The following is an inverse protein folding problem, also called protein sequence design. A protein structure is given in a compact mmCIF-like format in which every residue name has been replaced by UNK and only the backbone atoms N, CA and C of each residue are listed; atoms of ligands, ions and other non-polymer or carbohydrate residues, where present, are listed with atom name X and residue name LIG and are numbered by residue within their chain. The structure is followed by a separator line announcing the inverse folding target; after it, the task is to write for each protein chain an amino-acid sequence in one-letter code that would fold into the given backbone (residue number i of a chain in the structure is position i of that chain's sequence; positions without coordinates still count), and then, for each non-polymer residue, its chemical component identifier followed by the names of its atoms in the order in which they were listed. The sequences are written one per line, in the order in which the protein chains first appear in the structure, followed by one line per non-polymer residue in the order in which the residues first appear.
data_IF_443050287845
#
_entry.id   IF_443050287845
#
_cell.length_a   1.000
_cell.length_b   1.000
_cell.length_c   1.000
_cell.angle_alpha   90.00
_cell.angle_beta   90.00
_cell.angle_gamma   90.00
#
_symmetry.space_group_name_H-M   'P 1'
#
loop_
_entity.id
_entity.type
_entity.pdbx_description
1 polymer ?
#
# COMPACT_ATOMS: atom_id res chain seq x y z
N UNK A 1 -50.74 -23.18 19.99
CA UNK A 1 -49.80 -22.76 21.11
C UNK A 1 -48.68 -22.50 20.25
N UNK A 2 -47.99 -22.42 19.18
CA UNK A 2 -47.08 -23.40 18.35
C UNK A 2 -46.49 -21.81 17.41
N UNK A 3 -46.71 -20.81 17.45
CA UNK A 3 -46.71 -19.73 16.39
C UNK A 3 -45.94 -18.94 16.91
N UNK A 4 -45.58 -18.68 17.88
CA UNK A 4 -44.49 -17.69 18.35
C UNK A 4 -43.42 -17.66 18.15
N UNK A 5 -42.40 -18.76 18.33
CA UNK A 5 -41.23 -19.22 17.78
C UNK A 5 -40.83 -19.46 16.46
N UNK A 6 -41.14 -18.71 15.70
CA UNK A 6 -40.73 -18.68 14.21
C UNK A 6 -39.85 -17.15 14.24
N UNK A 7 -39.98 -16.04 14.38
CA UNK A 7 -39.30 -14.63 14.73
C UNK A 7 -38.18 -14.02 15.31
N UNK A 8 -37.51 -15.63 15.39
CA UNK A 8 -35.93 -14.52 15.83
C UNK A 8 -34.94 -15.26 15.05
N UNK A 9 -34.74 -15.57 14.17
CA UNK A 9 -34.00 -15.39 13.31
C UNK A 9 -33.99 -15.03 12.18
N UNK A 10 -34.25 -13.56 11.84
CA UNK A 10 -33.91 -12.80 10.51
C UNK A 10 -32.84 -12.33 10.79
N UNK A 11 -31.78 -12.88 9.36
CA UNK A 11 -30.65 -12.22 9.34
C UNK A 11 -30.46 -10.68 9.79
N UNK A 12 -30.18 -10.04 10.58
CA UNK A 12 -29.51 -8.84 10.72
C UNK A 12 -28.78 -8.33 9.40
N UNK A 13 -29.79 -8.34 8.35
CA UNK A 13 -28.51 -7.24 7.72
C UNK A 13 -28.10 -6.30 8.24
N UNK A 14 -27.06 -6.78 7.85
CA UNK A 14 -25.43 -5.61 8.49
C UNK A 14 -25.99 -4.11 8.65
N UNK A 15 -26.24 -3.72 9.24
CA UNK A 15 -26.29 -2.44 9.51
C UNK A 15 -24.98 -1.84 9.04
N UNK A 16 -25.09 -1.26 8.46
CA UNK A 16 -23.58 -0.96 7.40
C UNK A 16 -22.90 0.19 8.26
N UNK A 17 -22.02 -0.10 8.93
CA UNK A 17 -21.33 0.37 9.94
C UNK A 17 -20.98 2.15 9.24
N UNK A 18 -21.49 3.04 10.32
CA UNK A 18 -21.65 4.62 9.84
C UNK A 18 -19.95 4.89 9.71
N UNK A 19 -19.29 5.73 8.64
CA UNK A 19 -18.38 6.30 7.82
C UNK A 19 -17.48 7.44 9.18
N UNK A 20 -16.10 6.75 9.67
CA UNK A 20 -15.46 7.55 10.49
C UNK A 20 -16.01 9.00 10.69
N UNK A 21 -15.50 10.11 11.25
CA UNK A 21 -15.83 11.02 11.20
C UNK A 21 -14.35 12.29 11.12
N UNK A 22 -14.34 13.05 10.75
CA UNK A 22 -12.73 14.00 10.97
C UNK A 22 -12.20 14.04 12.32
N UNK A 23 -13.45 14.58 13.28
CA UNK A 23 -13.77 14.82 14.49
C UNK A 23 -12.90 13.23 15.21
N UNK A 24 -13.65 12.31 14.92
CA UNK A 24 -13.14 10.79 15.75
C UNK A 24 -11.63 10.68 14.91
N UNK A 25 -11.06 10.90 13.89
CA UNK A 25 -9.81 10.58 13.54
C UNK A 25 -8.76 11.69 14.02
N UNK A 26 -9.36 12.91 14.01
CA UNK A 26 -8.48 13.85 14.91
C UNK A 26 -8.25 13.11 16.31
N UNK A 27 -9.22 12.69 16.97
CA UNK A 27 -9.09 11.99 18.42
C UNK A 27 -8.41 11.09 18.20
N UNK A 28 -8.10 9.90 17.70
CA UNK A 28 -7.42 8.86 17.38
C UNK A 28 -5.56 9.67 16.93
N UNK A 29 -6.09 10.33 16.47
CA UNK A 29 -4.67 10.93 15.85
C UNK A 29 -3.62 11.84 16.86
N UNK A 30 -4.53 12.16 18.28
CA UNK A 30 -3.89 12.81 19.31
C UNK A 30 -3.59 11.71 20.50
N UNK A 31 -4.30 11.07 20.62
CA UNK A 31 -3.99 9.13 21.33
C UNK A 31 -2.58 8.73 20.82
N UNK A 32 -2.57 8.83 19.27
CA UNK A 32 -1.50 8.25 18.62
C UNK A 32 -0.25 9.13 18.34
N UNK A 33 -0.53 10.50 19.29
CA UNK A 33 0.71 11.45 18.50
C UNK A 33 0.59 12.21 17.74
N UNK A 34 -0.10 12.12 16.38
CA UNK A 34 0.23 12.52 15.48
C UNK A 34 -0.50 13.44 14.68
N UNK A 35 0.28 14.47 14.38
CA UNK A 35 -0.37 15.67 13.60
C UNK A 35 -1.65 14.97 12.76
N UNK A 36 -2.50 16.07 12.66
CA UNK A 36 -3.61 15.89 11.90
C UNK A 36 -3.93 17.13 11.13
N UNK A 37 -4.46 17.50 9.79
CA UNK A 37 -4.79 18.49 9.21
C UNK A 37 -5.98 17.79 8.80
N UNK A 38 -7.22 18.40 9.86
CA UNK A 38 -8.86 17.80 8.97
C UNK A 38 -9.05 18.64 8.28
N UNK A 39 -9.90 18.37 6.41
CA UNK A 39 -10.40 18.48 5.94
C UNK A 39 -12.04 19.29 6.44
N UNK A 40 -12.40 20.15 5.48
CA UNK A 40 -13.98 20.54 5.55
C UNK A 40 -14.95 19.68 5.16
N UNK A 41 -14.03 18.80 3.86
CA UNK A 41 -14.71 17.63 3.72
C UNK A 41 -14.81 16.55 4.91
N UNK A 42 -16.10 16.03 4.77
CA UNK A 42 -15.71 14.70 5.51
C UNK A 42 -15.31 13.61 5.66
N UNK A 43 -14.59 12.86 6.01
CA UNK A 43 -13.96 11.99 5.23
C UNK A 43 -12.38 12.29 4.63
N UNK A 44 -11.94 13.51 4.42
CA UNK A 44 -10.67 13.89 4.04
C UNK A 44 -10.25 14.40 5.02
N UNK A 45 -9.04 14.43 5.22
CA UNK A 45 -7.65 14.58 6.43
C UNK A 45 -6.31 14.59 5.50
N UNK A 46 -5.38 15.06 6.40
CA UNK A 46 -3.85 14.86 6.68
C UNK A 46 -3.42 14.25 7.51
N UNK A 47 -2.81 13.11 7.80
CA UNK A 47 -2.34 12.76 8.98
C UNK A 47 -0.37 12.75 8.93
N UNK A 48 0.37 13.29 9.81
CA UNK A 48 1.91 13.07 9.73
C UNK A 48 2.70 12.68 10.97
N UNK A 49 4.41 12.66 10.41
CA UNK A 49 4.74 12.00 12.29
C UNK A 49 6.12 12.30 11.40
N UNK A 50 7.12 11.49 12.51
CA UNK A 50 8.48 11.24 12.01
C UNK A 50 8.25 9.53 12.29
N UNK A 51 9.44 8.96 11.12
CA UNK A 51 9.26 7.60 11.56
C UNK A 51 11.25 7.44 11.84
N UNK A 52 11.96 7.49 12.56
CA UNK A 52 13.35 7.15 12.80
C UNK A 52 13.98 8.63 12.19
N UNK A 53 13.76 9.44 12.29
CA UNK A 53 14.22 11.10 11.93
C UNK A 53 13.64 11.25 10.57
N UNK A 54 12.53 10.76 9.96
CA UNK A 54 12.27 10.24 8.30
C UNK A 54 11.00 10.95 8.65
N UNK A 55 10.62 12.11 8.04
CA UNK A 55 9.24 12.72 7.48
C UNK A 55 8.49 11.57 7.21
N UNK A 56 7.07 11.15 7.24
CA UNK A 56 5.80 10.48 6.95
C UNK A 56 4.46 11.45 6.84
N UNK A 57 3.36 10.90 5.55
CA UNK A 57 2.36 11.56 5.35
C UNK A 57 1.36 10.59 5.03
N UNK A 58 0.07 10.13 5.64
CA UNK A 58 -1.08 9.74 4.87
C UNK A 58 -2.22 10.90 5.03
N UNK A 59 -2.28 10.75 3.79
CA UNK A 59 -3.81 11.32 2.92
C UNK A 59 -4.88 11.14 2.90
N UNK A 60 -6.13 11.11 3.08
CA UNK A 60 -7.34 10.50 2.84
C UNK A 60 -7.78 12.17 1.73
N UNK A 61 -8.54 11.31 0.73
CA UNK A 61 -8.97 12.24 -0.42
C UNK A 61 -9.57 11.68 -1.89
N UNK A 62 -9.61 12.85 -2.36
CA UNK A 62 -10.47 11.92 -3.83
C UNK A 62 -9.54 10.87 -4.37
N UNK A 63 -9.91 9.94 -5.38
CA UNK A 63 -8.83 9.22 -5.77
C UNK A 63 -8.30 9.74 -6.69
N UNK A 64 -6.91 9.38 -7.25
CA UNK A 64 -6.16 9.25 -7.58
C UNK A 64 -5.81 8.64 -9.14
N UNK A 65 -6.50 7.56 -9.11
CA UNK A 65 -6.09 6.16 -9.88
C UNK A 65 -7.51 6.14 -10.33
N UNK A 66 -8.20 5.30 -11.22
CA UNK A 66 -9.48 4.82 -11.49
C UNK A 66 -9.75 3.59 -11.43
N UNK A 67 -8.88 2.53 -11.06
CA UNK A 67 -8.95 1.44 -10.33
C UNK A 67 -9.60 2.11 -8.58
N UNK A 68 -9.47 3.00 -7.98
CA UNK A 68 -9.79 3.48 -6.79
C UNK A 68 -10.95 3.99 -6.66
N UNK A 69 -12.16 3.20 -6.01
CA UNK A 69 -13.24 3.91 -5.41
C UNK A 69 -14.03 4.38 -4.18
N UNK A 70 -14.29 5.42 -3.67
CA UNK A 70 -15.26 5.93 -3.06
C UNK A 70 -13.67 7.30 -2.31
N UNK A 71 -12.90 6.87 -1.55
CA UNK A 71 -11.96 7.49 -0.64
C UNK A 71 -10.39 6.63 -1.28
N UNK A 72 -9.33 7.43 -1.10
CA UNK A 72 -7.78 6.69 -1.02
C UNK A 72 -7.19 7.15 -0.02
N UNK A 73 -6.47 6.02 0.46
CA UNK A 73 -5.81 6.62 1.58
C UNK A 73 -4.34 6.25 0.69
N UNK A 74 -3.37 7.80 1.06
CA UNK A 74 -2.21 7.88 0.23
C UNK A 74 -1.20 8.09 0.92
N UNK A 75 -0.06 6.71 1.15
CA UNK A 75 0.61 6.96 2.44
C UNK A 75 2.15 7.71 1.59
N UNK A 76 3.34 8.17 1.86
CA UNK A 76 4.60 8.81 1.90
C UNK A 76 5.20 9.02 2.97
N UNK A 77 6.41 8.05 3.02
CA UNK A 77 7.64 7.95 3.65
C UNK A 77 9.25 8.25 3.27
N UNK A 78 9.89 9.30 3.60
CA UNK A 78 11.30 9.45 2.66
C UNK A 78 12.16 8.56 3.74
N UNK A 79 12.24 7.77 3.10
CA UNK A 79 13.45 6.77 4.33
C UNK A 79 14.85 6.35 3.35
N UNK A 80 15.41 7.72 2.74
CA UNK A 80 16.44 7.66 2.40
C UNK A 80 17.27 6.30 2.05
N UNK A 81 16.49 5.26 1.42
CA UNK A 81 17.29 4.11 1.14
C UNK A 81 17.47 4.09 -0.42
N UNK A 82 18.48 3.14 -0.71
CA UNK A 82 19.30 3.19 -2.25
C UNK A 82 17.84 3.61 -3.26
N UNK A 83 18.46 4.94 -3.92
CA UNK A 83 17.67 5.10 -4.86
C UNK A 83 17.22 4.06 -6.36
N UNK A 84 17.92 3.38 -6.69
CA UNK A 84 17.96 2.22 -7.35
C UNK A 84 17.55 1.23 -6.60
N UNK A 85 16.55 1.34 -5.50
CA UNK A 85 15.76 0.06 -4.92
C UNK A 85 14.56 0.13 -5.61
N UNK A 86 13.98 -0.52 -6.37
CA UNK A 86 12.35 -0.51 -6.80
C UNK A 86 11.82 -2.16 -6.59
N UNK A 87 10.74 -1.71 -5.94
CA UNK A 87 9.70 -2.94 -5.72
C UNK A 87 8.34 -2.58 -5.17
N UNK A 88 7.57 -3.31 -5.85
CA UNK A 88 5.92 -2.85 -5.76
C UNK A 88 5.22 -4.36 -4.97
N UNK A 89 4.45 -3.83 -4.07
CA UNK A 89 3.77 -5.21 -3.82
C UNK A 89 2.02 -4.15 -4.19
N UNK A 90 1.16 -5.46 -4.31
CA UNK A 90 -0.06 -5.36 -4.93
C UNK A 90 -1.13 -6.93 -4.84
N UNK A 91 -2.24 -6.34 -4.35
CA UNK A 91 -3.28 -7.48 -3.86
C UNK A 91 -3.50 -8.13 -5.93
N UNK A 92 -3.72 -8.99 -5.59
CA UNK A 92 -3.98 -9.93 -6.91
C UNK A 92 -5.21 -9.09 -7.73
N UNK A 93 -6.19 -9.07 -7.12
CA UNK A 93 -7.09 -8.32 -7.65
C UNK A 93 -6.69 -7.64 -8.68
N UNK A 94 -5.98 -6.55 -8.00
CA UNK A 94 -5.50 -5.41 -8.48
C UNK A 94 -4.11 -5.63 -9.67
N UNK A 95 -3.41 -6.83 -9.45
CA UNK A 95 -2.99 -6.88 -10.32
C UNK A 95 -3.69 -7.53 -11.39
N UNK A 96 -4.31 -8.77 -11.71
CA UNK A 96 -5.10 -8.85 -12.79
C UNK A 96 -5.83 -7.98 -13.20
N UNK A 97 -6.28 -7.07 -12.96
CA UNK A 97 -7.20 -6.21 -13.04
C UNK A 97 -6.29 -4.59 -14.20
N UNK A 98 -4.64 -4.70 -13.65
CA UNK A 98 -3.87 -3.71 -13.95
C UNK A 98 -3.48 -4.90 -15.66
N UNK A 99 -2.88 -5.76 -15.52
CA UNK A 99 -2.68 -6.48 -16.46
C UNK A 99 -3.40 -6.89 -17.62
N UNK A 100 -4.90 -6.48 -17.49
CA UNK A 100 -5.88 -6.86 -18.83
C UNK A 100 -6.28 -5.47 -18.72
N UNK A 101 -5.79 -4.60 -18.27
CA UNK A 101 -6.02 -2.51 -18.58
C UNK A 101 -4.70 -2.58 -19.78
N UNK A 102 -3.45 -2.83 -19.17
CA UNK A 102 -2.35 -3.32 -20.00
C UNK A 102 -2.39 -3.66 -21.51
N UNK A 103 -3.28 -4.60 -21.42
CA UNK A 103 -3.49 -5.56 -22.60
C UNK A 103 -4.28 -4.88 -23.39
N UNK A 104 -5.26 -4.28 -23.01
CA UNK A 104 -6.68 -3.92 -23.72
C UNK A 104 -5.61 -2.46 -24.27
N UNK A 105 -5.04 -1.73 -23.49
CA UNK A 105 -4.36 -0.21 -23.90
C UNK A 105 -3.28 -0.75 -25.32
N UNK A 106 -2.72 -2.02 -24.85
CA UNK A 106 -1.29 -1.90 -25.80
C UNK A 106 -2.62 -2.75 -27.13
N UNK A 107 -3.38 -3.25 -27.52
CA UNK A 107 -3.65 -3.64 -28.36
C UNK A 107 -4.89 -2.31 -28.65
N UNK A 108 -4.92 -1.39 -28.39
CA UNK A 108 -6.09 -0.51 -28.96
C UNK A 108 -4.79 0.33 -29.73
N UNK A 109 -3.49 0.47 -29.35
CA UNK A 109 -2.53 1.25 -29.50
C UNK A 109 -1.64 0.40 -30.92
N UNK A 110 -2.46 -0.55 -32.09
CA UNK A 110 -1.50 -0.39 -33.12
C UNK A 110 -1.89 0.80 -34.04
N UNK A 111 -2.66 2.22 -32.96
CA UNK A 111 -2.47 3.38 -33.53
C UNK A 111 -1.29 3.69 -32.43
N UNK A 112 0.14 4.34 -33.48
CA UNK A 112 1.32 4.85 -32.79
C UNK A 112 1.03 5.79 -32.01
N UNK A 113 1.84 5.59 -30.14
CA UNK A 113 2.01 6.40 -29.82
C UNK A 113 2.39 5.84 -28.51
N UNK A 114 3.95 5.62 -27.67
CA UNK A 114 4.40 4.87 -26.88
C UNK A 114 3.59 5.96 -25.52
N UNK A 115 2.76 5.29 -24.98
CA UNK A 115 1.83 5.88 -24.06
C UNK A 115 2.32 6.20 -22.98
N UNK A 116 2.78 7.76 -22.75
CA UNK A 116 3.54 8.10 -21.58
C UNK A 116 2.64 8.47 -20.36
N UNK A 117 1.20 8.27 -20.81
CA UNK A 117 0.08 8.41 -19.37
C UNK A 117 -0.09 7.41 -18.72
N UNK A 118 0.35 6.06 -19.04
CA UNK A 118 0.73 4.84 -18.14
C UNK A 118 0.52 5.10 -16.54
N UNK A 119 -0.15 5.01 -15.66
CA UNK A 119 -0.35 5.10 -14.02
C UNK A 119 1.40 3.98 -14.20
N UNK A 120 1.91 4.24 -13.29
CA UNK A 120 3.05 3.68 -12.33
C UNK A 120 3.06 2.27 -12.04
N UNK A 121 2.06 2.05 -11.72
CA UNK A 121 1.99 0.57 -11.20
C UNK A 121 1.81 -0.14 -12.35
N UNK A 122 1.38 0.32 -13.60
CA UNK A 122 1.54 -0.61 -14.83
C UNK A 122 2.67 -0.39 -15.56
N UNK A 123 3.38 0.59 -15.43
CA UNK A 123 4.55 1.01 -16.39
C UNK A 123 5.52 -0.25 -15.73
N UNK A 124 5.18 -0.57 -14.54
CA UNK A 124 5.62 -1.23 -13.67
C UNK A 124 5.83 -2.56 -14.34
N UNK A 125 4.03 -3.19 -14.32
CA UNK A 125 4.33 -4.20 -14.90
C UNK A 125 4.11 -4.92 -15.99
N UNK A 126 4.90 -3.82 -17.00
CA UNK A 126 5.16 -4.44 -18.56
C UNK A 126 6.51 -4.35 -18.41
N UNK A 127 7.25 -3.69 -17.10
CA UNK A 127 9.56 -3.59 -17.25
C UNK A 127 9.77 -5.23 -16.20
N UNK A 128 9.06 -5.59 -15.35
CA UNK A 128 9.29 -6.26 -14.46
C UNK A 128 8.23 -7.23 -14.09
N UNK A 129 9.13 -8.54 -13.92
CA UNK A 129 8.17 -9.73 -14.20
C UNK A 129 7.67 -9.98 -12.58
N UNK A 130 6.85 -11.27 -11.98
CA UNK A 130 6.39 -11.11 -10.60
C UNK A 130 7.52 -12.51 -10.43
N UNK A 131 8.28 -11.74 -9.36
CA UNK A 131 9.47 -12.24 -8.51
C UNK A 131 8.78 -13.63 -7.28
N UNK A 132 8.94 -14.86 -7.07
CA UNK A 132 8.82 -15.66 -6.19
C UNK A 132 10.08 -16.20 -5.65
N UNK A 133 10.31 -15.92 -3.58
CA UNK A 133 11.34 -17.13 -3.19
C UNK A 133 10.73 -18.21 -2.15
N UNK A 134 11.61 -18.80 -1.76
CA UNK A 134 11.35 -20.14 -0.61
C UNK A 134 10.75 -20.00 0.88
N UNK A 135 11.19 -18.51 1.24
CA UNK A 135 11.11 -17.50 2.80
C UNK A 135 9.54 -16.50 2.35
N UNK A 136 8.93 -17.12 1.18
CA UNK A 136 7.83 -15.66 1.17
C UNK A 136 6.42 -17.02 1.16
N UNK A 137 5.65 -16.95 2.30
CA UNK A 137 4.42 -17.39 2.28
C UNK A 137 3.50 -18.21 1.53
N UNK A 138 2.79 -19.44 1.64
CA UNK A 138 1.77 -19.40 0.06
C UNK A 138 0.80 -18.37 0.85
N UNK A 139 0.07 -18.35 1.91
CA UNK A 139 -1.13 -17.49 2.25
C UNK A 139 -0.60 -16.03 1.66
N UNK A 140 0.79 -15.84 1.29
CA UNK A 140 1.12 -14.37 0.90
C UNK A 140 0.68 -14.52 -0.37
N UNK A 141 1.78 -15.38 -1.07
CA UNK A 141 1.64 -15.58 -2.86
C UNK A 141 -0.06 -15.24 -3.60
N UNK A 142 -0.59 -16.14 -2.23
CA UNK A 142 -2.25 -15.98 -2.85
C UNK A 142 -3.18 -14.60 -3.10
N UNK A 143 -2.47 -14.01 -2.16
CA UNK A 143 -2.90 -12.85 -2.06
C UNK A 143 -2.22 -11.13 -2.20
N UNK A 144 -1.09 -11.43 -2.34
CA UNK A 144 -0.36 -10.66 -3.38
C UNK A 144 0.11 -11.08 -4.47
N UNK A 145 1.41 -10.19 -4.65
CA UNK A 145 2.41 -9.94 -6.11
C UNK A 145 2.97 -9.35 -5.75
N UNK A 146 4.51 -9.56 -5.94
CA UNK A 146 5.44 -8.72 -5.48
C UNK A 146 6.57 -8.57 -6.87
N UNK A 147 6.49 -7.31 -7.43
CA UNK A 147 7.29 -6.77 -8.53
C UNK A 147 8.25 -6.38 -8.05
N UNK A 148 9.66 -6.48 -8.95
CA UNK A 148 11.21 -5.82 -8.37
C UNK A 148 11.86 -5.95 -9.75
N UNK A 149 13.04 -4.45 -9.82
CA UNK A 149 13.67 -5.38 -10.59
C UNK A 149 15.27 -5.99 -10.19
N UNK A 150 14.93 -6.45 -8.85
CA UNK A 150 16.48 -6.88 -8.07
C UNK A 150 15.51 -8.25 -6.80
N UNK A 151 15.93 -8.73 -7.21
CA UNK A 151 15.58 -10.03 -6.19
C UNK A 151 15.84 -9.83 -4.97
N UNK A 152 17.29 -9.42 -4.88
CA UNK A 152 17.96 -9.33 -3.30
C UNK A 152 17.33 -8.30 -2.82
N UNK A 153 17.00 -7.18 -3.27
CA UNK A 153 16.28 -6.27 -3.06
C UNK A 153 14.92 -6.60 -2.26
N UNK A 154 14.04 -7.05 -2.98
CA UNK A 154 12.38 -7.50 -2.63
C UNK A 154 13.23 -8.73 -1.51
N UNK A 155 13.74 -9.48 -1.51
CA UNK A 155 13.69 -10.49 -0.42
C UNK A 155 13.91 -9.62 1.13
N UNK A 156 14.67 -8.42 0.94
CA UNK A 156 15.44 -7.51 2.03
C UNK A 156 14.28 -6.86 2.74
N UNK A 157 13.24 -6.33 1.83
CA UNK A 157 12.18 -4.90 1.93
C UNK A 157 11.45 -6.42 2.61
N UNK A 158 10.44 -6.96 1.42
CA UNK A 158 9.70 -7.98 2.21
C UNK A 158 9.59 -9.05 2.83
N UNK A 159 10.15 -8.77 4.11
CA UNK A 159 10.41 -9.28 4.63
C UNK A 159 9.26 -10.07 6.09
N UNK A 160 9.85 -10.69 6.84
CA UNK A 160 8.93 -10.93 7.76
C UNK A 160 7.28 -9.51 8.23
N UNK A 161 8.11 -9.14 8.90
CA UNK A 161 7.13 -7.87 9.58
C UNK A 161 6.17 -7.11 8.44
N UNK A 162 7.04 -7.11 6.97
CA UNK A 162 5.96 -6.69 6.29
C UNK A 162 4.93 -7.75 5.69
N UNK A 163 5.23 -8.81 5.58
CA UNK A 163 4.61 -10.38 4.93
C UNK A 163 3.40 -9.99 6.50
N UNK A 164 3.81 -10.37 7.54
CA UNK A 164 2.69 -9.92 8.38
C UNK A 164 1.50 -8.99 8.61
N UNK A 165 2.08 -8.17 8.12
CA UNK A 165 1.07 -6.73 7.93
C UNK A 165 0.04 -6.56 6.93
N UNK A 166 1.09 -7.21 5.39
CA UNK A 166 -0.11 -7.26 4.87
C UNK A 166 -0.84 -8.97 4.93
N UNK A 167 -0.76 -9.65 5.63
CA UNK A 167 -1.28 -10.79 5.91
C UNK A 167 -2.48 -10.36 6.88
N UNK A 168 -2.24 -9.61 8.12
CA UNK A 168 -3.10 -9.12 8.91
C UNK A 168 -4.17 -7.99 8.73
N UNK A 169 -4.13 -7.80 7.04
CA UNK A 169 -4.85 -6.51 6.44
C UNK A 169 -6.13 -7.61 6.06
N UNK A 170 -5.66 -9.11 6.12
CA UNK A 170 -6.82 -9.83 5.18
C UNK A 170 -7.52 -10.86 6.42
N UNK A 171 -7.09 -10.65 7.79
CA UNK A 171 -7.74 -11.37 8.50
C UNK A 171 -9.52 -10.21 9.24
N UNK A 172 -9.97 -10.68 9.81
CA UNK A 172 -11.64 -10.37 10.48
C UNK A 172 -12.79 -10.77 9.41
N UNK A 173 -13.62 -10.13 10.06
CA UNK A 173 -14.74 -9.83 9.20
C UNK A 173 -14.46 -9.01 8.08
N UNK A 174 -15.21 -9.33 6.61
CA UNK A 174 -14.74 -8.54 5.44
C UNK A 174 -13.33 -8.84 4.90
N UNK A 175 -12.58 -9.79 5.06
CA UNK A 175 -11.47 -10.44 4.55
C UNK A 175 -11.43 -10.12 2.81
N UNK A 176 -12.62 -11.48 2.71
CA UNK A 176 -13.06 -11.59 1.26
C UNK A 176 -13.30 -9.65 0.37
N UNK A 177 -13.78 -9.14 0.97
CA UNK A 177 -13.84 -7.31 0.29
C UNK A 177 -12.66 -6.74 0.48
N UNK A 178 -12.06 -6.71 1.65
CA UNK A 178 -10.29 -6.14 1.72
C UNK A 178 -9.30 -6.96 0.54
N UNK A 179 -9.05 -8.24 0.47
CA UNK A 179 -8.40 -8.89 -0.83
C UNK A 179 -8.93 -8.36 -2.06
N UNK A 180 -10.32 -7.69 -2.48
CA UNK A 180 -10.47 -7.49 -3.64
C UNK A 180 -10.01 -6.13 -3.73
N UNK A 181 -10.17 -5.27 -2.77
CA UNK A 181 -10.11 -3.82 -2.40
C UNK A 181 -8.47 -3.65 -2.98
N UNK A 182 -8.05 -2.56 -3.75
CA UNK A 182 -6.81 -1.81 -4.62
C UNK A 182 -5.78 -1.60 -3.19
N UNK A 183 -4.46 -2.01 -2.90
CA UNK A 183 -3.94 -1.79 -2.31
C UNK A 183 -2.42 -1.93 -3.30
N UNK A 184 -1.75 -1.10 -3.12
CA UNK A 184 -0.21 -1.20 -3.38
C UNK A 184 0.50 -0.54 -2.43
N UNK A 185 2.13 -1.60 -2.21
CA UNK A 185 2.87 -0.91 -1.45
C UNK A 185 3.97 -0.83 -2.22
N UNK A 186 4.53 -0.02 -1.86
CA UNK A 186 6.05 0.56 -3.52
C UNK A 186 6.99 0.88 -2.94
N UNK A 187 8.34 0.71 -2.93
CA UNK A 187 9.63 1.29 -2.47
C UNK A 187 10.48 1.74 -4.18
N UNK A 188 10.44 2.93 -4.00
CA UNK A 188 10.69 3.73 -5.38
C UNK A 188 12.14 4.70 -5.07
N UNK A 189 12.82 5.58 -5.42
CA UNK A 189 13.71 6.58 -5.29
C UNK A 189 13.95 6.74 -4.04
N UNK A 190 14.07 6.29 -3.06
CA UNK A 190 14.24 6.33 -1.79
C UNK A 190 13.37 6.13 -0.60
N UNK A 191 12.28 6.58 -1.32
CA UNK A 191 10.71 6.45 -0.51
C UNK A 191 10.01 5.11 -0.34
N UNK A 192 8.77 5.51 0.29
CA UNK A 192 8.15 4.46 0.67
C UNK A 192 6.62 4.99 0.46
N UNK A 193 5.67 4.45 -0.56
CA UNK A 193 4.46 4.95 -1.39
C UNK A 193 3.62 3.88 -0.77
N UNK A 194 2.18 4.56 -0.04
CA UNK A 194 0.84 3.36 0.10
C UNK A 194 0.00 3.56 -0.64
N UNK A 195 -0.67 2.84 -1.32
CA UNK A 195 -2.37 3.33 -1.93
C UNK A 195 -3.15 2.51 -1.32
N UNK A 196 -4.48 2.75 -0.79
CA UNK A 196 -5.15 2.19 -0.19
C UNK A 196 -6.77 2.38 -0.85
N UNK A 197 -7.18 1.64 -1.52
CA UNK A 197 -9.11 2.05 -1.19
C UNK A 197 -9.67 1.86 0.26
N UNK A 198 -10.53 3.39 0.45
CA UNK A 198 -10.85 3.50 1.84
C UNK A 198 -12.18 3.07 2.06
N UNK A 199 -12.60 1.39 1.87
CA UNK A 199 -13.44 1.26 1.12
C UNK A 199 -14.44 1.28 2.47
N UNK A 200 -13.94 0.08 3.93
CA UNK A 200 -15.03 0.61 4.81
C UNK A 200 -15.36 2.38 5.67
N UNK A 201 -14.14 3.01 5.55
CA UNK A 201 -13.96 4.46 5.89
C UNK A 201 -14.31 4.43 7.26
N UNK A 202 -13.60 3.17 8.08
CA UNK A 202 -13.41 2.81 9.62
C UNK A 202 -12.30 2.82 10.00
N UNK A 203 -12.00 3.55 11.10
CA UNK A 203 -10.83 3.84 11.88
C UNK A 203 -9.90 2.57 12.36
N UNK A 204 -10.16 1.68 12.01
CA UNK A 204 -9.12 0.35 12.01
C UNK A 204 -8.72 0.33 10.61
N UNK A 205 -9.28 0.92 9.44
CA UNK A 205 -8.60 0.76 7.98
C UNK A 205 -7.51 2.04 8.07
N UNK A 206 -7.73 3.15 8.95
CA UNK A 206 -7.07 4.09 8.76
C UNK A 206 -5.56 3.92 9.47
N UNK A 207 -6.03 3.12 10.43
CA UNK A 207 -4.93 2.65 11.70
C UNK A 207 -3.92 1.61 10.83
N UNK A 208 -4.75 0.58 10.12
CA UNK A 208 -4.24 -0.68 9.33
C UNK A 208 -3.20 0.33 8.38
N UNK A 209 -3.60 1.26 7.26
CA UNK A 209 -2.79 1.83 6.64
C UNK A 209 -1.90 2.44 6.97
N UNK A 210 -2.02 3.45 8.53
CA UNK A 210 -0.84 3.99 8.92
C UNK A 210 0.46 3.20 9.23
N UNK A 211 -0.21 2.08 9.83
CA UNK A 211 0.97 1.01 10.25
C UNK A 211 1.42 0.48 9.41
N UNK A 212 0.71 0.18 8.21
CA UNK A 212 1.43 -0.61 6.76
C UNK A 212 2.31 0.15 6.71
N UNK A 213 2.33 1.44 6.05
CA UNK A 213 3.10 2.50 5.68
C UNK A 213 4.20 2.84 6.69
N UNK A 214 4.22 2.58 8.02
CA UNK A 214 5.23 2.70 9.09
C UNK A 214 5.80 1.53 8.95
N UNK A 215 5.49 0.69 8.86
CA UNK A 215 6.29 -1.20 8.64
C UNK A 215 7.26 -0.97 7.64
N UNK A 216 6.43 -0.47 6.30
CA UNK A 216 7.60 -0.45 5.33
C UNK A 216 8.21 0.22 5.10
N UNK A 217 8.11 1.42 5.58
CA UNK A 217 9.74 2.61 5.90
C UNK A 217 10.21 1.80 7.13
N UNK A 218 10.38 1.46 7.64
CA UNK A 218 10.89 0.88 8.86
C UNK A 218 11.67 0.09 8.40
N UNK A 219 11.29 -0.83 7.54
CA UNK A 219 11.86 -2.44 6.81
C UNK A 219 13.07 -1.70 5.89
N UNK A 220 12.09 -1.11 5.00
CA UNK A 220 13.49 -0.18 4.05
C UNK A 220 14.38 0.96 4.95
N UNK A 221 14.73 1.23 5.99
CA UNK A 221 15.50 1.83 6.20
C UNK A 221 16.52 0.85 6.97
N UNK A 222 16.24 -0.30 7.72
CA UNK A 222 16.81 -1.57 8.49
C UNK A 222 17.22 -2.26 7.67
N UNK A 223 17.07 -2.67 6.52
CA UNK A 223 16.85 -3.71 5.84
C UNK A 223 17.75 -3.37 4.53
N UNK A 224 17.84 -2.00 3.84
CA UNK A 224 18.11 -1.75 2.63
C UNK A 224 19.44 -0.95 2.53
N UNK A 225 20.34 -0.96 2.05
CA UNK A 225 21.86 0.00 2.41
C UNK A 225 21.46 1.19 1.92
N UNK A 226 21.71 2.26 2.62
CA UNK A 226 21.34 3.68 2.42
C UNK A 226 22.09 3.89 1.12
N UNK A 227 21.52 5.15 0.74
CA UNK A 227 22.02 5.65 -0.52
C UNK A 227 23.47 6.05 -0.62
N UNK A 228 24.29 4.93 -1.30
CA UNK A 228 25.77 5.72 -1.22
C UNK A 228 26.11 7.09 -1.64
N UNK A 229 26.66 7.52 -1.00
CA UNK A 229 27.01 8.96 -1.18
C UNK A 229 28.86 8.92 -1.82
N UNK A 230 29.02 7.76 -1.65
CA UNK A 230 30.31 7.20 -2.89
C UNK A 230 30.41 8.28 -4.07
N UNK A 231 30.78 9.48 -3.89
CA UNK A 231 31.43 10.13 -4.78
C UNK A 231 32.58 9.19 -5.83
N UNK A 232 33.29 9.67 -6.85
CA UNK A 232 33.88 8.69 -7.32
C UNK A 232 35.07 9.03 -6.83
N UNK A 233 35.71 9.07 -5.37
CA UNK A 233 36.67 9.57 -5.37
C UNK A 233 37.38 8.62 -4.45
N UNK A 234 36.00 7.53 -3.82
CA UNK A 234 36.93 6.78 -2.79
C UNK A 234 37.09 5.06 -3.74
N UNK A 235 37.62 5.64 -4.37
CA UNK A 235 38.90 3.99 -4.81
C UNK A 235 40.21 3.99 -3.56
N UNK A 236 40.13 3.50 -3.03
CA UNK A 236 41.81 3.15 -2.18
C UNK A 236 42.72 3.14 -3.31
N UNK A 237 43.88 4.30 -2.27
CA UNK A 237 44.88 4.63 -3.53
C UNK A 237 45.90 3.32 -3.57
N UNK A 238 45.56 2.29 -4.36
CA UNK A 238 46.17 1.13 -4.09
C UNK A 238 47.80 1.52 -5.16
N UNK A 239 48.50 1.97 -4.64
CA UNK A 239 49.81 2.43 -4.92
C UNK A 239 51.03 2.55 -4.09
N UNK A 240 51.85 1.38 -4.44
CA UNK A 240 53.08 0.71 -3.68
C UNK A 240 54.10 1.70 -2.28
#
# INVERSE_FOLDING_TARGET
MFDRLRKAFSPSSGSAARPVTNKEVARWAASQQLAIVPSATEGHFDLGGDVGGHPWRLECGAPTRDYVRGLELRGRADVGADPDAAVMVLNRSLHEALEGSAYNAITDTLQTTVNTNLPEEMRWLAMYEEMTWPGLPASFRQHFAVIAERIEVAQRWIHAPVVSQLLNFLEGEHSAARAQSPLVLMLVRGKVYLRMEHTERSLPEIEHATQMLLIGAQAAMQNLPPMSVAGPDDLPNLER
#
